data_IF_218278734640
#
_entry.id   IF_218278734640
#
_cell.length_a   1.000
_cell.length_b   1.000
_cell.length_c   1.000
_cell.angle_alpha   90.00
_cell.angle_beta   90.00
_cell.angle_gamma   90.00
#
_symmetry.space_group_name_H-M   'P 1'
#
loop_
_entity.id
_entity.type
_entity.pdbx_description
1 polymer ?
#
# COMPACT_ATOMS: atom_id res chain seq x y z
N UNK A 1 -31.87 9.50 -0.34
CA UNK A 1 -30.93 8.53 -1.71
C UNK A 1 -29.79 9.53 -1.61
N UNK A 2 -28.70 9.47 -1.45
CA UNK A 2 -27.51 9.99 -1.31
C UNK A 2 -26.43 9.40 -2.99
N UNK A 3 -26.83 9.67 -3.99
CA UNK A 3 -26.06 9.40 -4.96
C UNK A 3 -25.00 10.61 -5.86
N UNK A 4 -24.04 10.40 -4.94
CA UNK A 4 -23.27 11.60 -5.55
C UNK A 4 -21.67 10.78 -6.05
N UNK A 5 -21.08 10.07 -5.80
CA UNK A 5 -19.72 9.40 -5.85
C UNK A 5 -19.70 9.08 -7.59
N UNK A 6 -20.95 8.48 -7.97
CA UNK A 6 -20.87 7.80 -9.27
C UNK A 6 -21.10 9.13 -10.62
N UNK A 7 -21.64 10.28 -10.14
CA UNK A 7 -22.13 11.43 -11.24
C UNK A 7 -20.46 12.44 -10.83
N UNK A 8 -19.97 12.93 -9.73
CA UNK A 8 -18.35 13.00 -9.74
C UNK A 8 -17.51 12.62 -10.02
N UNK A 9 -17.43 11.24 -10.38
CA UNK A 9 -16.38 10.54 -11.04
C UNK A 9 -16.83 10.55 -12.35
N UNK A 10 -18.25 10.84 -13.14
CA UNK A 10 -18.69 11.17 -14.45
C UNK A 10 -18.15 12.39 -14.72
N UNK A 11 -18.25 13.52 -14.10
CA UNK A 11 -17.94 14.83 -14.17
C UNK A 11 -16.28 15.31 -14.04
N UNK A 12 -15.83 14.78 -13.45
CA UNK A 12 -14.44 14.67 -13.12
C UNK A 12 -13.40 13.64 -14.47
N UNK A 13 -14.00 13.15 -15.07
CA UNK A 13 -13.63 12.33 -15.88
C UNK A 13 -13.68 13.61 -17.37
N UNK A 14 -14.91 13.67 -17.53
CA UNK A 14 -15.26 14.94 -18.75
C UNK A 14 -14.28 16.15 -18.80
N UNK A 15 -14.00 16.50 -17.33
CA UNK A 15 -13.11 17.71 -17.11
C UNK A 15 -11.66 16.94 -16.87
N UNK A 16 -11.08 16.08 -17.78
CA UNK A 16 -9.60 15.25 -17.76
C UNK A 16 -9.25 15.42 -16.18
N UNK A 17 -9.70 15.52 -15.70
CA UNK A 17 -9.04 15.66 -13.99
C UNK A 17 -8.35 14.20 -13.39
N UNK A 18 -9.50 13.16 -13.67
CA UNK A 18 -9.20 12.01 -13.63
C UNK A 18 -9.45 11.05 -14.80
N UNK A 19 -8.69 9.76 -14.54
CA UNK A 19 -9.03 8.92 -15.79
C UNK A 19 -9.76 7.70 -14.60
N UNK A 20 -10.50 6.91 -15.29
CA UNK A 20 -11.01 5.56 -14.59
C UNK A 20 -10.18 4.24 -14.99
N UNK A 21 -9.84 3.56 -13.69
CA UNK A 21 -9.13 2.11 -13.65
C UNK A 21 -9.64 1.12 -13.50
N UNK A 22 -9.06 -0.12 -13.66
CA UNK A 22 -10.29 -1.21 -13.15
C UNK A 22 -10.51 -1.14 -11.31
N UNK A 23 -11.37 -0.70 -10.79
CA UNK A 23 -11.06 -0.50 -9.42
C UNK A 23 -12.04 1.00 -8.72
N UNK A 24 -11.52 2.01 -9.74
CA UNK A 24 -10.96 3.18 -8.91
C UNK A 24 -11.00 4.56 -10.36
N UNK A 25 -10.14 5.32 -9.61
CA UNK A 25 -10.09 7.09 -10.74
C UNK A 25 -8.67 7.19 -10.17
N UNK A 26 -8.04 7.64 -11.34
CA UNK A 26 -6.50 8.31 -11.07
C UNK A 26 -6.68 9.29 -11.42
N UNK A 27 -5.78 10.56 -11.03
CA UNK A 27 -5.12 11.55 -11.44
C UNK A 27 -4.90 12.12 -13.08
N UNK A 28 -5.34 12.87 -13.95
CA UNK A 28 -5.21 13.11 -15.14
C UNK A 28 -3.84 14.56 -14.93
N UNK A 29 -2.74 14.23 -14.41
CA UNK A 29 -1.61 15.35 -14.03
C UNK A 29 -0.34 14.64 -13.13
N UNK A 30 0.13 15.55 -13.03
CA UNK A 30 1.84 15.01 -12.29
C UNK A 30 1.95 14.10 -11.40
N UNK A 31 2.23 12.95 -10.93
CA UNK A 31 1.54 12.63 -9.65
C UNK A 31 1.49 13.45 -8.02
N UNK A 32 0.65 13.58 -7.83
CA UNK A 32 0.74 14.25 -6.01
C UNK A 32 1.54 13.54 -5.53
N UNK A 33 2.20 14.07 -4.69
CA UNK A 33 3.45 13.18 -3.71
C UNK A 33 4.41 12.94 -4.54
N UNK A 34 5.76 12.78 -3.36
CA UNK A 34 6.93 12.74 -3.84
C UNK A 34 6.86 11.23 -4.76
N UNK A 35 8.04 11.17 -4.81
CA UNK A 35 8.68 9.80 -5.92
C UNK A 35 8.82 8.58 -5.05
N UNK A 36 8.45 8.20 -5.45
CA UNK A 36 8.70 6.64 -4.42
C UNK A 36 10.01 6.34 -3.67
N UNK A 37 10.95 6.66 -4.44
CA UNK A 37 12.36 6.83 -3.52
C UNK A 37 12.82 7.89 -2.68
N UNK A 38 11.65 8.70 -2.59
CA UNK A 38 11.81 9.79 -1.73
C UNK A 38 11.18 9.13 -0.53
N UNK A 39 9.52 8.56 -1.06
CA UNK A 39 9.05 8.14 -0.01
C UNK A 39 9.53 6.84 0.89
N UNK A 40 10.46 6.36 -0.05
CA UNK A 40 11.34 4.77 0.81
C UNK A 40 12.31 5.32 1.36
N UNK A 41 12.74 6.65 1.32
CA UNK A 41 13.56 7.50 2.40
C UNK A 41 12.96 7.87 3.67
N UNK A 42 11.50 8.04 3.95
CA UNK A 42 10.88 8.90 4.32
C UNK A 42 10.50 8.70 5.68
N UNK A 43 10.95 9.03 7.11
CA UNK A 43 10.14 8.34 8.29
C UNK A 43 10.88 6.77 8.60
N UNK A 44 12.07 6.53 8.24
CA UNK A 44 12.79 5.38 8.81
C UNK A 44 12.46 4.80 10.55
N UNK A 45 12.25 5.68 11.49
CA UNK A 45 12.10 5.44 12.67
C UNK A 45 10.99 5.19 13.19
N UNK A 46 10.06 6.07 12.78
CA UNK A 46 8.29 5.56 12.46
C UNK A 46 8.32 4.20 11.99
N UNK A 47 8.84 4.08 10.65
CA UNK A 47 8.77 2.23 10.17
C UNK A 47 9.43 1.32 10.96
N UNK A 48 10.44 1.32 11.22
CA UNK A 48 10.79 0.47 12.51
C UNK A 48 10.48 0.11 13.29
N UNK A 49 9.52 1.20 14.25
CA UNK A 49 8.97 0.76 14.86
C UNK A 49 7.55 0.27 14.93
N UNK A 50 7.06 0.48 13.50
CA UNK A 50 6.04 -0.57 12.97
C UNK A 50 6.24 -1.72 12.71
N UNK A 51 7.31 -2.27 11.78
CA UNK A 51 7.85 -3.41 11.47
C UNK A 51 8.17 -4.19 12.85
N UNK A 52 8.97 -3.57 14.13
CA UNK A 52 8.98 -4.38 15.39
C UNK A 52 7.86 -4.69 15.71
N UNK A 53 6.68 -4.10 16.53
CA UNK A 53 5.46 -3.78 16.62
C UNK A 53 4.87 -5.57 15.88
N UNK A 54 4.86 -5.44 14.81
CA UNK A 54 4.15 -6.29 13.96
C UNK A 54 4.93 -7.67 13.57
N UNK A 55 6.31 -8.37 14.14
CA UNK A 55 6.85 -8.94 14.17
C UNK A 55 6.68 -9.81 15.50
N UNK A 56 6.09 -8.70 16.15
CA UNK A 56 5.65 -9.61 17.75
C UNK A 56 4.62 -9.81 17.65
N UNK A 57 3.27 -9.48 16.77
CA UNK A 57 2.07 -10.38 16.40
C UNK A 57 2.07 -11.42 15.68
N UNK A 58 3.23 -11.70 15.24
CA UNK A 58 3.52 -13.20 14.32
C UNK A 58 4.14 -14.03 15.00
N UNK A 59 3.57 -15.58 15.29
CA UNK A 59 3.92 -16.63 15.64
C UNK A 59 4.14 -18.03 14.63
N UNK A 60 4.94 -18.83 14.80
CA UNK A 60 4.83 -19.90 14.54
C UNK A 60 4.12 -20.60 13.83
N UNK A 61 4.00 -21.14 12.60
CA UNK A 61 2.85 -21.52 11.50
C UNK A 61 1.83 -20.99 11.27
N UNK A 62 2.22 -19.65 11.19
CA UNK A 62 1.64 -18.87 10.30
C UNK A 62 1.11 -18.76 9.17
N UNK A 63 0.30 -18.17 8.55
CA UNK A 63 0.41 -18.06 7.18
C UNK A 63 0.00 -16.30 7.16
N UNK A 64 0.67 -15.38 6.41
CA UNK A 64 0.72 -13.90 6.93
C UNK A 64 0.86 -13.36 4.96
N UNK A 65 -0.41 -12.89 4.80
CA UNK A 65 -0.56 -12.21 3.49
C UNK A 65 0.17 -10.59 3.19
N UNK A 66 0.74 -10.19 2.68
CA UNK A 66 0.92 -8.91 2.80
C UNK A 66 0.61 -8.08 1.45
N UNK A 67 0.00 -7.00 1.31
CA UNK A 67 0.10 -6.23 -0.14
C UNK A 67 0.92 -5.57 -0.09
N UNK A 68 1.55 -5.29 -1.66
CA UNK A 68 2.62 -4.71 -2.13
C UNK A 68 2.66 -3.08 -1.59
N UNK A 69 3.95 -2.98 -0.73
CA UNK A 69 3.62 -1.68 0.05
C UNK A 69 5.18 -1.16 0.62
N UNK A 70 6.01 -0.12 0.48
CA UNK A 70 7.12 0.01 1.21
C UNK A 70 7.45 0.14 2.61
N UNK A 71 6.48 -0.39 3.54
CA UNK A 71 6.71 -0.95 4.97
C UNK A 71 6.21 -2.03 4.71
N UNK A 72 5.57 -3.12 4.09
CA UNK A 72 5.13 -4.55 3.93
C UNK A 72 6.23 -5.38 3.49
N UNK A 73 7.05 -4.85 2.46
CA UNK A 73 7.97 -5.21 1.55
C UNK A 73 9.47 -5.70 2.66
N UNK A 74 9.59 -4.72 3.44
CA UNK A 74 10.81 -4.56 4.27
C UNK A 74 10.52 -5.79 5.67
N UNK A 75 9.41 -5.74 5.84
CA UNK A 75 8.93 -7.09 7.13
C UNK A 75 8.84 -8.22 6.57
N UNK A 76 7.95 -8.39 5.36
CA UNK A 76 8.46 -9.86 4.40
C UNK A 76 9.34 -9.94 4.51
N UNK A 77 10.55 -9.35 4.02
CA UNK A 77 12.02 -10.31 4.23
C UNK A 77 12.97 -10.32 5.61
N UNK A 78 12.19 -9.68 6.67
CA UNK A 78 12.59 -9.82 7.95
C UNK A 78 12.06 -11.62 8.28
N UNK A 79 10.59 -11.32 8.10
CA UNK A 79 9.99 -12.49 8.79
C UNK A 79 10.05 -14.29 7.84
N UNK A 80 10.28 -13.52 6.52
CA UNK A 80 10.86 -14.72 5.40
C UNK A 80 12.16 -15.39 5.92
N UNK A 81 12.87 -14.59 6.75
CA UNK A 81 13.82 -15.31 7.89
C UNK A 81 13.85 -16.23 8.80
N UNK A 82 12.32 -15.88 9.19
CA UNK A 82 11.85 -16.86 10.28
C UNK A 82 11.60 -18.27 9.76
N UNK A 83 11.87 -19.56 10.83
CA UNK A 83 11.63 -20.21 10.62
C UNK A 83 10.13 -20.94 10.79
N UNK A 84 9.31 -21.78 9.80
CA UNK A 84 7.53 -22.17 10.04
C UNK A 84 7.12 -21.06 9.39
N UNK A 85 7.29 -20.17 9.22
CA UNK A 85 6.28 -18.96 8.59
C UNK A 85 6.27 -19.41 6.70
N UNK A 86 4.75 -18.96 6.15
CA UNK A 86 4.51 -18.79 5.14
C UNK A 86 4.26 -17.59 4.70
N UNK A 87 5.40 -17.09 3.78
CA UNK A 87 4.85 -15.40 3.75
C UNK A 87 4.29 -15.14 1.77
N UNK A 88 3.11 -14.99 1.83
CA UNK A 88 2.22 -14.59 0.64
C UNK A 88 2.36 -13.31 0.06
N UNK A 89 2.97 -12.66 -0.80
CA UNK A 89 3.13 -11.79 -1.03
C UNK A 89 2.21 -11.05 -2.75
N UNK A 90 1.75 -9.90 -3.07
CA UNK A 90 0.93 -9.86 -4.23
C UNK A 90 1.88 -8.06 -4.49
N UNK A 91 2.75 -8.86 -5.66
CA UNK A 91 3.59 -7.91 -6.10
C UNK A 91 3.54 -7.21 -7.59
#
# INVERSE_FOLDING_TARGET
MRETTRHDLVHLEVLRALRRVHGGAVAIGPKSGPALGVRQRAHPAERRRIEKAAVLMVRPGQMIFFNAGIITSALAEELAASTGLTVVTNA
#
